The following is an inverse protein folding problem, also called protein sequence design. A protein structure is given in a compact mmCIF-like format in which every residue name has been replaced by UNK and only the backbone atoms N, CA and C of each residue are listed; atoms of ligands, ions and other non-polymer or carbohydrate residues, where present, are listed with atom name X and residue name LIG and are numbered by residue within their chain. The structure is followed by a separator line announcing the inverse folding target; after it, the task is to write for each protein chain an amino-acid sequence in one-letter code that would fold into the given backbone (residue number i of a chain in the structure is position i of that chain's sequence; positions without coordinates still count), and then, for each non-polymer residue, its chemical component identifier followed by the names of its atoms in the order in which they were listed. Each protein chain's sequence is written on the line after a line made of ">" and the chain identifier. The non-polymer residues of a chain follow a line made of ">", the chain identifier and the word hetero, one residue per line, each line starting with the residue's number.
data_IF_040449984733
#
_entry.id   IF_040449984733
#
_cell.length_a   1.000
_cell.length_b   1.000
_cell.length_c   1.000
_cell.angle_alpha   90.00
_cell.angle_beta   90.00
_cell.angle_gamma   90.00
#
_symmetry.space_group_name_H-M   'P 1'
#
loop_
_entity.id
_entity.type
_entity.pdbx_description
1 polymer ?
#
# COMPACT_ATOMS: atom_id res chain seq x y z
N UNK A 1 31.14 -7.12 -6.98
CA UNK A 1 30.35 -6.22 -6.14
C UNK A 1 28.60 -6.05 -6.18
N UNK A 2 27.94 -6.32 -4.64
CA UNK A 2 26.56 -6.11 -5.00
C UNK A 2 26.12 -4.65 -4.73
N UNK A 3 25.50 -4.26 -5.42
CA UNK A 3 24.86 -2.77 -5.71
C UNK A 3 23.60 -3.24 -4.49
N UNK A 4 23.36 -2.86 -3.35
CA UNK A 4 22.06 -2.90 -2.68
C UNK A 4 21.78 -1.51 -3.13
N UNK A 5 21.08 -1.39 -4.08
CA UNK A 5 19.97 0.36 -3.96
C UNK A 5 18.76 0.04 -2.78
N UNK A 6 19.84 0.60 -1.87
CA UNK A 6 18.68 1.00 -1.00
C UNK A 6 17.47 2.38 -1.96
N UNK A 7 16.76 1.93 -2.49
CA UNK A 7 15.92 3.18 -3.05
C UNK A 7 15.21 4.07 -1.70
N UNK A 8 15.72 5.33 -1.57
CA UNK A 8 15.15 5.98 -0.72
C UNK A 8 14.35 6.63 -1.25
N UNK A 9 13.49 5.97 -1.33
CA UNK A 9 11.94 7.17 -2.23
C UNK A 9 11.96 7.61 -1.20
N UNK A 10 12.00 9.17 -1.66
CA UNK A 10 11.22 10.21 -0.97
C UNK A 10 10.03 10.54 -1.56
N UNK A 11 9.16 9.77 -0.45
CA UNK A 11 7.72 9.81 -1.01
C UNK A 11 6.86 11.10 -1.32
N UNK A 12 7.15 11.86 -1.84
CA UNK A 12 6.69 12.96 -2.64
C UNK A 12 5.19 11.93 -3.04
N UNK A 13 4.16 12.77 -2.39
CA UNK A 13 2.76 11.85 -2.38
C UNK A 13 2.06 12.27 -4.15
N UNK A 14 2.80 12.69 -5.36
CA UNK A 14 3.03 12.45 -6.38
C UNK A 14 3.64 11.57 -7.42
N UNK A 15 4.38 10.64 -6.46
CA UNK A 15 5.59 10.16 -7.05
C UNK A 15 4.82 8.74 -7.00
N UNK A 16 4.48 8.27 -6.39
CA UNK A 16 3.54 6.86 -5.88
C UNK A 16 2.75 6.57 -6.81
N UNK A 17 1.77 7.44 -7.00
CA UNK A 17 0.69 7.21 -8.14
C UNK A 17 1.15 7.44 -9.72
N UNK A 18 2.59 8.06 -9.66
CA UNK A 18 2.82 8.54 -11.27
C UNK A 18 3.89 7.06 -11.25
N UNK A 19 4.06 6.27 -10.39
CA UNK A 19 4.88 4.88 -10.50
C UNK A 19 4.07 4.11 -10.59
N UNK A 20 2.65 3.61 -10.21
CA UNK A 20 1.69 2.95 -9.99
C UNK A 20 1.23 2.97 -11.73
N UNK A 21 1.11 4.23 -12.02
CA UNK A 21 0.15 4.22 -13.38
C UNK A 21 1.40 4.11 -15.07
N UNK A 22 2.87 4.43 -14.44
CA UNK A 22 3.95 4.32 -15.31
C UNK A 22 3.53 2.57 -15.55
N UNK A 23 4.15 1.61 -14.43
CA UNK A 23 3.96 0.49 -14.31
C UNK A 23 2.47 -0.41 -14.63
N UNK A 24 2.03 0.40 -14.88
CA UNK A 24 0.30 0.02 -15.38
C UNK A 24 -0.36 -0.98 -14.27
N UNK A 25 -0.24 -0.72 -12.96
CA UNK A 25 -0.60 -1.58 -11.46
C UNK A 25 -0.99 -0.79 -10.78
N UNK A 26 -2.20 -1.01 -9.88
CA UNK A 26 -2.39 -0.41 -9.03
C UNK A 26 -2.42 -0.69 -7.49
N UNK A 27 -1.23 -1.77 -7.25
CA UNK A 27 -0.44 -2.09 -5.73
C UNK A 27 0.82 -2.66 -6.34
N UNK A 28 1.79 -2.33 -5.63
CA UNK A 28 3.76 -2.82 -5.48
C UNK A 28 3.49 -3.56 -4.17
N UNK A 29 3.84 -5.08 -4.16
CA UNK A 29 4.22 -5.85 -2.79
C UNK A 29 5.96 -5.96 -3.27
N UNK A 30 6.30 -5.31 -1.86
CA UNK A 30 7.57 -5.74 -2.39
C UNK A 30 8.06 -6.98 -0.28
N UNK A 31 8.74 -8.26 -0.98
CA UNK A 31 8.90 -9.61 0.55
C UNK A 31 9.77 -9.36 0.66
N UNK A 32 10.18 -9.29 1.69
CA UNK A 32 11.58 -9.45 2.38
C UNK A 32 11.76 -10.33 3.51
N UNK A 33 12.55 -11.51 3.63
CA UNK A 33 12.63 -11.86 5.26
C UNK A 33 11.25 -12.53 5.69
N UNK A 34 10.13 -12.65 5.29
CA UNK A 34 8.97 -12.44 6.14
C UNK A 34 8.56 -11.68 6.38
N UNK A 35 8.77 -9.87 5.79
CA UNK A 35 8.50 -9.02 6.02
C UNK A 35 7.73 -8.29 4.45
N UNK A 36 6.75 -7.43 4.74
CA UNK A 36 6.11 -6.90 3.33
C UNK A 36 6.12 -5.56 3.27
N UNK A 37 6.13 -5.39 2.05
CA UNK A 37 6.42 -3.53 2.01
C UNK A 37 4.95 -3.60 0.95
N UNK A 38 3.84 -3.01 1.40
CA UNK A 38 2.54 -2.79 0.51
C UNK A 38 2.49 -1.65 -0.01
N UNK A 39 2.61 -0.57 -1.03
CA UNK A 39 2.12 0.30 -1.26
C UNK A 39 1.53 0.67 -2.36
N UNK A 40 0.28 1.04 -2.26
CA UNK A 40 -1.19 1.47 -3.43
C UNK A 40 -1.58 2.64 -2.94
N UNK A 41 -2.48 3.05 -4.21
CA UNK A 41 -3.47 4.57 -3.83
C UNK A 41 -4.41 3.85 -4.19
N UNK A 42 -5.91 3.99 -3.16
CA UNK A 42 -7.04 3.49 -3.13
C UNK A 42 -7.74 4.28 -2.96
N UNK A 43 -9.09 4.66 -2.84
CA UNK A 43 -10.21 5.57 -2.18
C UNK A 43 -9.88 5.07 -0.47
N UNK A 44 -10.51 6.10 0.14
CA UNK A 44 -10.79 5.51 1.63
C UNK A 44 -11.80 4.69 1.76
N UNK A 45 -12.31 4.19 1.28
CA UNK A 45 -12.78 3.03 1.81
C UNK A 45 -12.48 2.12 1.86
N UNK A 46 -12.14 1.98 0.95
CA UNK A 46 -10.73 0.74 0.30
C UNK A 46 -9.69 0.48 1.52
N UNK A 47 -9.11 1.89 1.51
CA UNK A 47 -7.74 1.59 2.49
C UNK A 47 -8.36 1.83 3.90
N UNK A 48 -9.79 2.27 4.48
CA UNK A 48 -10.12 1.80 5.66
C UNK A 48 -10.28 0.51 6.06
N UNK A 49 -10.28 -0.41 4.59
CA UNK A 49 -10.71 -2.23 4.69
C UNK A 49 -9.24 -2.74 4.92
N UNK A 50 -8.64 -2.25 4.14
CA UNK A 50 -7.35 -2.61 4.21
C UNK A 50 -6.44 -2.63 5.27
N UNK A 51 -6.64 -1.30 5.71
CA UNK A 51 -6.16 -1.30 7.19
C UNK A 51 -6.53 -1.78 8.59
N UNK A 52 -7.67 -2.31 8.50
CA UNK A 52 -8.40 -2.80 9.84
C UNK A 52 -7.64 -4.26 10.23
N UNK A 53 -7.19 -4.74 9.86
CA UNK A 53 -6.08 -5.72 10.17
C UNK A 53 -5.03 -5.52 11.46
N UNK A 54 -4.46 -4.17 10.79
CA UNK A 54 -3.32 -3.59 11.72
C UNK A 54 -4.02 -2.92 13.01
N UNK A 55 -5.08 -3.15 13.65
CA UNK A 55 -6.05 -2.59 14.68
C UNK A 55 -5.15 -1.77 15.96
N UNK A 56 -4.80 -0.63 15.30
CA UNK A 56 -4.38 0.60 15.55
C UNK A 56 -2.64 1.05 15.09
N UNK A 57 -2.29 -0.19 14.92
CA UNK A 57 -0.46 0.29 13.77
C UNK A 57 -0.72 1.10 12.88
N UNK A 58 -1.86 1.29 12.22
CA UNK A 58 -1.67 2.05 10.76
C UNK A 58 -0.85 3.74 11.08
N UNK A 59 -1.03 3.91 12.31
CA UNK A 59 -0.42 5.37 12.11
C UNK A 59 0.77 5.16 11.58
N UNK A 60 0.88 6.09 10.40
CA UNK A 60 2.06 6.41 9.36
C UNK A 60 1.97 5.46 8.40
N UNK A 61 1.50 4.61 8.28
CA UNK A 61 1.10 3.59 7.28
C UNK A 61 0.39 3.86 6.17
N UNK A 62 -0.25 5.08 6.14
CA UNK A 62 -1.22 5.95 5.44
C UNK A 62 -0.69 7.56 5.37
N UNK A 63 -1.37 7.77 4.14
CA UNK A 63 -1.26 9.33 4.30
C UNK A 63 -2.44 9.59 3.00
N UNK A 64 -3.74 10.64 3.31
CA UNK A 64 -4.46 11.37 3.00
C UNK A 64 -3.87 12.20 1.79
N UNK A 65 -4.99 11.77 0.48
CA UNK A 65 -4.76 12.27 -0.80
C UNK A 65 -5.93 13.23 -1.04
N UNK A 66 -6.07 13.88 -2.00
CA UNK A 66 -7.27 15.03 -2.46
C UNK A 66 -8.17 14.33 -3.11
N UNK A 67 -9.54 13.82 -3.45
CA UNK A 67 -10.43 13.47 -4.13
C UNK A 67 -10.92 12.58 -3.45
N UNK A 68 -10.67 11.99 -1.90
CA UNK A 68 -10.84 11.08 -1.07
C UNK A 68 -10.07 9.63 -1.54
N UNK A 69 -9.19 9.77 -1.90
CA UNK A 69 -8.20 9.05 -2.14
C UNK A 69 -7.35 8.89 -0.98
N UNK A 70 -6.48 7.94 -0.86
CA UNK A 70 -5.32 7.11 0.77
C UNK A 70 -4.17 6.55 -0.10
N UNK A 71 -3.07 7.02 -0.09
CA UNK A 71 -2.06 6.34 -0.55
C UNK A 71 -1.44 5.54 1.03
N UNK A 72 -1.12 4.34 0.69
CA UNK A 72 -0.85 3.52 1.73
C UNK A 72 0.62 2.84 1.61
N UNK A 73 1.75 3.17 2.34
CA UNK A 73 2.89 2.68 2.37
C UNK A 73 3.30 2.10 3.58
N UNK A 74 2.65 0.82 3.91
CA UNK A 74 2.79 -0.24 5.21
C UNK A 74 3.91 -0.98 5.10
N UNK A 75 4.53 -1.32 5.73
CA UNK A 75 5.42 -2.25 6.12
C UNK A 75 5.02 -3.10 7.65
N UNK A 76 4.85 -4.03 6.92
CA UNK A 76 3.93 -5.00 7.73
C UNK A 76 4.85 -6.88 7.97
N UNK A 77 4.05 -7.69 8.15
CA UNK A 77 4.22 -9.09 8.00
C UNK A 77 3.83 -9.70 6.74
N UNK A 78 3.93 -10.60 6.17
CA UNK A 78 3.39 -11.61 5.25
C UNK A 78 2.58 -11.61 5.62
N UNK A 79 1.84 -12.55 6.42
CA UNK A 79 0.22 -12.45 6.85
C UNK A 79 -0.47 -10.90 6.87
N UNK A 80 0.17 -10.33 7.71
CA UNK A 80 -0.62 -9.27 7.75
C UNK A 80 -1.43 -8.92 6.17
N UNK A 81 -0.06 -8.38 5.00
CA UNK A 81 -0.50 -8.11 4.26
C UNK A 81 -0.96 -9.03 3.26
N UNK A 82 -1.04 -10.39 3.38
CA UNK A 82 -2.04 -11.14 3.03
C UNK A 82 -3.55 -10.71 2.84
N UNK A 83 -3.67 -10.36 3.95
CA UNK A 83 -5.16 -10.01 4.82
C UNK A 83 -5.43 -8.79 4.21
N UNK A 84 -4.29 -7.73 4.15
CA UNK A 84 -5.07 -6.30 3.90
C UNK A 84 -5.05 -6.25 1.81
N UNK A 85 -4.59 -7.43 1.43
CA UNK A 85 -4.62 -7.71 0.57
C UNK A 85 -6.28 -8.07 -0.12
N UNK A 86 -6.41 -9.18 0.73
CA UNK A 86 -7.65 -10.11 0.76
C UNK A 86 -8.77 -8.66 1.11
N UNK A 87 -8.82 -7.95 1.45
CA UNK A 87 -9.80 -7.42 2.32
C UNK A 87 -10.01 -5.60 0.98
N UNK A 88 -8.74 -5.67 0.22
CA UNK A 88 -8.69 -5.04 -0.52
C UNK A 88 -9.64 -5.55 -1.82
N UNK A 89 -9.13 -6.92 -2.53
CA UNK A 89 -10.39 -7.62 -3.20
C UNK A 89 -11.65 -7.80 -2.72
N UNK A 90 -11.95 -7.86 -1.70
CA UNK A 90 -13.18 -8.01 -0.60
C UNK A 90 -13.74 -6.89 -1.12
N UNK A 91 -13.47 -5.88 -0.83
CA UNK A 91 -14.06 -4.46 -0.90
C UNK A 91 -14.41 -3.66 -2.60
N UNK A 92 -13.21 -4.54 -3.50
CA UNK A 92 -13.21 -4.21 -4.82
C UNK A 92 -14.65 -4.91 -5.33
N UNK A 93 -15.03 -6.00 -4.93
CA UNK A 93 -15.51 -6.53 -5.39
C UNK A 93 -17.16 -6.36 -4.88
N UNK A 94 -17.38 -5.56 -3.85
CA UNK A 94 -18.63 -5.13 -3.45
C UNK A 94 -18.76 -3.30 -3.94
N UNK A 95 -17.99 -2.72 -4.34
CA UNK A 95 -18.04 -1.59 -5.57
C UNK A 95 -18.44 -1.77 -6.75
N UNK A 96 -18.25 -2.82 -7.70
CA UNK A 96 -18.80 -2.87 -9.22
C UNK A 96 -19.47 -4.08 -9.14
#
# INVERSE_FOLDING_TARGET
>A
MRTSTAVRTSTNSNDLGALLARRRTDLILAIEDGNALLRCQVSSAIAAAMLAPLKGEAAGQFRPLPGNQVQIDAAVTLPVAMQMMEAKAAMENQLH
#
